data_IF_602380845420
#
_entry.id   IF_602380845420
#
_cell.length_a   1.000
_cell.length_b   1.000
_cell.length_c   1.000
_cell.angle_alpha   90.00
_cell.angle_beta   90.00
_cell.angle_gamma   90.00
#
_symmetry.space_group_name_H-M   'P 1'
#
loop_
_entity.id
_entity.type
_entity.pdbx_description
1 polymer ?
#
# COMPACT_ATOMS: atom_id res chain seq x y z
N UNK A 1 13.00 -8.72 21.23
CA UNK A 1 13.36 -7.40 20.36
C UNK A 1 13.09 -6.11 20.77
N UNK A 2 13.80 -5.09 20.72
CA UNK A 2 13.72 -3.70 21.11
C UNK A 2 12.74 -3.71 20.91
N UNK A 3 11.75 -2.71 21.41
CA UNK A 3 10.97 -1.42 20.72
C UNK A 3 11.65 -0.39 19.79
N UNK A 4 11.18 -0.30 18.53
CA UNK A 4 11.92 0.46 17.91
C UNK A 4 11.83 2.15 18.36
N UNK A 5 12.32 3.02 18.56
CA UNK A 5 12.09 4.27 19.12
C UNK A 5 11.44 5.43 17.75
N UNK A 6 12.44 4.85 16.08
CA UNK A 6 12.04 5.64 14.96
C UNK A 6 11.30 4.64 13.99
N UNK A 7 10.38 4.80 13.60
CA UNK A 7 9.56 3.98 12.50
C UNK A 7 9.58 4.68 10.78
N UNK A 8 9.93 4.19 10.07
CA UNK A 8 9.96 4.92 8.95
C UNK A 8 8.84 4.56 8.05
N UNK A 9 7.64 4.84 7.74
CA UNK A 9 6.64 4.68 6.82
C UNK A 9 7.18 4.85 5.56
N UNK A 10 7.11 3.25 4.79
CA UNK A 10 7.07 3.40 3.17
C UNK A 10 6.20 3.00 2.33
N UNK A 11 5.86 3.82 1.85
CA UNK A 11 4.17 3.36 0.77
C UNK A 11 4.60 2.28 -0.11
N UNK A 12 5.98 1.87 -0.39
CA UNK A 12 6.32 0.52 -1.70
C UNK A 12 6.24 1.66 -3.30
N UNK A 13 5.54 2.12 -3.08
CA UNK A 13 4.63 2.73 -4.57
C UNK A 13 5.58 3.88 -4.78
N UNK A 14 4.78 5.10 -4.41
CA UNK A 14 5.24 6.30 -4.72
C UNK A 14 6.86 6.79 -4.84
N UNK A 15 7.06 6.98 -3.95
CA UNK A 15 8.60 7.27 -3.84
C UNK A 15 9.39 6.23 -4.36
N UNK A 16 8.93 4.89 -4.84
CA UNK A 16 9.82 3.49 -5.16
C UNK A 16 9.31 2.92 -6.96
N UNK A 17 8.32 2.42 -6.30
CA UNK A 17 8.26 0.90 -7.50
C UNK A 17 8.06 2.12 -8.83
N UNK A 18 6.89 3.11 -8.63
CA UNK A 18 6.79 4.24 -9.64
C UNK A 18 7.50 4.60 -10.51
N UNK A 19 9.13 4.47 -9.93
CA UNK A 19 9.91 5.39 -10.57
C UNK A 19 11.30 4.94 -11.08
N UNK A 20 11.29 3.57 -11.40
CA UNK A 20 12.31 2.36 -12.00
C UNK A 20 10.93 2.23 -13.50
N UNK A 21 11.70 2.33 -14.29
CA UNK A 21 11.48 2.04 -15.95
C UNK A 21 11.41 -0.07 -15.76
N UNK A 22 10.76 -0.55 -16.34
CA UNK A 22 10.61 -1.83 -16.16
C UNK A 22 11.43 -2.94 -17.21
N UNK A 23 11.92 -3.97 -16.94
CA UNK A 23 11.96 -4.80 -15.71
C UNK A 23 12.65 -3.53 -14.76
N UNK A 24 12.26 -3.96 -13.51
CA UNK A 24 12.96 -3.52 -12.29
C UNK A 24 13.63 -4.82 -11.57
N UNK A 25 15.13 -4.31 -11.39
CA UNK A 25 16.12 -5.45 -10.58
C UNK A 25 15.63 -5.69 -9.08
N UNK A 26 16.11 -6.82 -9.03
CA UNK A 26 15.97 -6.92 -7.40
C UNK A 26 16.82 -5.65 -6.26
N UNK A 27 18.02 -5.87 -6.87
CA UNK A 27 18.66 -4.37 -6.34
C UNK A 27 17.78 -3.55 -6.41
N UNK A 28 17.23 -3.08 -7.44
CA UNK A 28 16.54 -1.59 -7.10
C UNK A 28 15.48 -1.81 -6.40
N UNK A 29 14.80 -3.08 -5.69
CA UNK A 29 13.57 -2.98 -5.16
C UNK A 29 14.27 -2.46 -3.74
N UNK A 30 15.77 -3.29 -3.01
CA UNK A 30 15.83 -3.01 -2.23
C UNK A 30 16.29 -2.31 -1.30
N UNK A 31 16.57 -0.68 -2.56
CA UNK A 31 16.85 0.43 -2.62
C UNK A 31 15.78 1.50 -1.14
N UNK A 32 14.87 0.99 -1.27
CA UNK A 32 13.92 1.09 -0.33
C UNK A 32 14.34 1.03 1.35
N UNK A 33 15.18 0.10 1.40
CA UNK A 33 15.76 -0.77 2.85
C UNK A 33 17.17 0.22 3.08
N UNK A 34 17.86 0.15 2.03
CA UNK A 34 19.76 0.60 1.86
C UNK A 34 19.55 2.37 2.07
N UNK A 35 18.61 2.65 1.79
CA UNK A 35 18.52 4.32 1.89
C UNK A 35 18.27 4.53 3.43
N UNK A 36 17.67 3.51 4.27
CA UNK A 36 17.36 3.91 5.54
C UNK A 36 19.15 3.03 6.14
N UNK A 37 19.80 2.57 5.69
CA UNK A 37 21.01 2.33 6.69
C UNK A 37 22.03 3.27 6.79
N UNK A 38 22.36 3.05 8.19
CA UNK A 38 23.16 3.70 9.18
C UNK A 38 22.60 4.85 9.67
N UNK A 39 21.24 5.12 9.28
CA UNK A 39 20.43 5.85 10.17
C UNK A 39 19.79 5.66 11.57
N UNK A 40 19.38 6.60 12.38
CA UNK A 40 18.54 6.01 13.51
C UNK A 40 17.46 4.85 13.12
N UNK A 41 16.92 4.82 12.41
CA UNK A 41 15.40 4.40 11.79
C UNK A 41 15.60 2.68 12.30
N UNK A 42 15.07 2.33 13.20
CA UNK A 42 15.56 1.01 13.53
C UNK A 42 14.17 -0.13 12.59
N UNK A 43 13.10 0.41 12.47
CA UNK A 43 11.92 -0.36 11.63
C UNK A 43 11.45 0.18 10.88
N UNK A 44 10.53 -0.92 9.75
CA UNK A 44 10.23 0.13 8.49
C UNK A 44 8.66 -0.01 8.64
N UNK A 45 7.36 0.56 8.58
CA UNK A 45 6.21 0.20 8.48
C UNK A 45 6.22 0.40 6.84
N UNK A 46 6.05 -0.92 5.95
CA UNK A 46 5.99 -0.89 4.92
C UNK A 46 4.37 -1.34 4.33
N UNK A 47 4.04 -0.76 3.43
CA UNK A 47 2.74 -0.25 3.03
C UNK A 47 2.75 -1.69 1.58
N UNK A 48 2.35 -2.78 2.11
CA UNK A 48 1.68 -3.99 1.59
C UNK A 48 0.95 -3.81 -0.11
N UNK A 49 0.21 -2.92 -0.40
CA UNK A 49 0.01 -2.27 -1.33
C UNK A 49 -1.52 -1.39 -1.01
N UNK A 50 -2.35 -1.03 -1.76
CA UNK A 50 -2.94 0.01 -1.66
C UNK A 50 -4.35 -0.29 -1.08
N UNK A 51 -4.82 -1.34 -0.28
CA UNK A 51 -5.69 -2.43 0.68
C UNK A 51 -6.86 -2.64 -0.66
N UNK A 52 -7.14 -2.47 -1.71
CA UNK A 52 -7.68 -3.20 -2.58
C UNK A 52 -7.00 -4.31 -3.18
N UNK A 53 -5.53 -3.54 -3.62
CA UNK A 53 -4.84 -4.26 -4.19
C UNK A 53 -3.78 -4.53 -3.35
N UNK A 54 -2.77 -5.71 -3.51
CA UNK A 54 -1.32 -5.81 -3.57
C UNK A 54 -0.37 -5.82 -4.79
N UNK A 55 1.03 -5.29 -4.27
CA UNK A 55 2.02 -5.48 -5.08
C UNK A 55 3.53 -6.22 -5.19
N UNK A 56 3.26 -7.15 -4.33
CA UNK A 56 3.92 -8.02 -4.07
C UNK A 56 3.01 -9.94 -3.76
N UNK A 57 3.96 -11.19 -4.09
CA UNK A 57 3.28 -12.47 -4.40
C UNK A 57 2.53 -12.63 -3.22
N UNK A 58 1.46 -11.94 -3.07
CA UNK A 58 0.00 -12.84 -2.04
C UNK A 58 -0.73 -13.71 -2.36
N UNK A 59 -1.08 -14.35 -1.62
CA UNK A 59 -1.96 -15.69 -1.68
C UNK A 59 -3.19 -15.21 -1.03
N UNK A 60 -3.52 -14.11 -0.29
CA UNK A 60 -5.01 -13.31 0.12
C UNK A 60 -5.44 -12.45 -0.26
N UNK A 61 -4.93 -12.09 -1.64
CA UNK A 61 -5.98 -10.84 -2.49
C UNK A 61 -5.06 -10.66 -3.94
N UNK A 62 -5.30 -9.59 -4.48
CA UNK A 62 -5.25 -9.54 -5.80
C UNK A 62 -4.03 -8.67 -6.08
N UNK A 63 -3.36 -9.12 -7.57
CA UNK A 63 -2.22 -8.15 -8.46
C UNK A 63 -2.64 -6.82 -8.44
N UNK A 64 -1.83 -5.74 -8.25
CA UNK A 64 -2.41 -4.49 -8.55
C UNK A 64 -2.38 -4.38 -10.38
N UNK A 65 -3.74 -4.35 -10.82
CA UNK A 65 -3.64 -4.34 -12.70
C UNK A 65 -3.92 -5.68 -12.99
N UNK A 66 -4.11 -6.74 -12.29
CA UNK A 66 -4.00 -8.55 -12.76
C UNK A 66 -5.24 -8.07 -13.66
N UNK A 67 -6.32 -7.46 -13.59
CA UNK A 67 -7.48 -7.06 -14.82
C UNK A 67 -7.33 -6.20 -15.56
N UNK A 68 -6.68 -5.21 -15.79
CA UNK A 68 -6.00 -4.59 -16.15
C UNK A 68 -6.10 -4.56 -18.24
N UNK A 69 -6.99 -4.31 -18.78
CA UNK A 69 -6.21 -4.88 -20.62
C UNK A 69 -6.21 -3.34 -20.65
N UNK A 70 -6.64 -2.20 -20.47
CA UNK A 70 -5.89 -0.75 -21.26
C UNK A 70 -5.63 -0.08 -19.95
N UNK A 71 -4.72 0.18 -20.06
CA UNK A 71 -3.69 1.21 -19.35
C UNK A 71 -4.23 3.06 -19.80
N UNK A 72 -4.84 3.80 -18.63
CA UNK A 72 -5.02 5.31 -18.52
C UNK A 72 -3.98 5.93 -17.68
N UNK A 73 -2.53 5.26 -17.25
CA UNK A 73 -2.05 5.63 -16.47
C UNK A 73 -0.37 5.04 -16.34
N UNK A 74 0.33 5.63 -17.24
CA UNK A 74 1.85 4.87 -17.55
C UNK A 74 2.44 4.47 -16.51
N UNK A 75 2.18 5.32 -15.31
CA UNK A 75 3.09 4.99 -14.24
C UNK A 75 2.13 3.72 -13.24
N UNK A 76 1.15 3.28 -13.65
CA UNK A 76 0.69 2.60 -12.64
C UNK A 76 0.82 1.00 -13.69
N UNK A 77 0.75 1.56 -15.06
CA UNK A 77 1.34 0.48 -16.07
C UNK A 77 2.64 -0.19 -15.83
N UNK A 78 4.13 0.35 -14.99
CA UNK A 78 4.97 0.49 -15.19
C UNK A 78 5.09 -0.20 -13.81
N UNK A 79 4.50 0.17 -12.40
CA UNK A 79 4.59 -0.60 -11.33
C UNK A 79 3.88 -1.95 -11.51
N UNK A 80 2.76 -2.38 -12.26
CA UNK A 80 2.52 -3.39 -12.88
C UNK A 80 3.38 -4.29 -13.01
N UNK A 81 4.44 -3.91 -14.64
CA UNK A 81 5.01 -4.69 -14.63
C UNK A 81 6.41 -4.53 -13.91
N UNK A 82 6.85 -3.68 -13.02
CA UNK A 82 8.18 -4.07 -12.35
C UNK A 82 7.68 -4.99 -11.07
N UNK A 83 6.48 -5.04 -10.42
CA UNK A 83 5.99 -6.44 -9.32
C UNK A 83 5.99 -7.88 -10.10
N UNK A 84 5.17 -7.51 -11.25
CA UNK A 84 5.38 -8.84 -12.29
C UNK A 84 6.39 -9.48 -12.31
N UNK A 85 7.44 -8.69 -12.83
CA UNK A 85 8.51 -9.49 -13.63
C UNK A 85 9.57 -9.74 -12.86
N UNK A 86 9.44 -9.29 -11.62
CA UNK A 86 10.13 -9.82 -9.68
C UNK A 86 9.33 -10.95 -10.08
N UNK A 87 8.50 -11.15 -9.51
CA UNK A 87 7.40 -11.89 -9.29
C UNK A 87 7.68 -13.41 -10.11
N UNK A 88 7.50 -13.00 -11.56
CA UNK A 88 7.51 -14.31 -12.76
C UNK A 88 8.93 -14.85 -12.71
N UNK A 89 10.16 -13.87 -11.70
CA UNK A 89 11.67 -13.93 -11.72
C UNK A 89 11.75 -15.00 -10.26
N UNK A 90 10.91 -14.86 -9.40
CA UNK A 90 10.74 -15.74 -8.00
C UNK A 90 11.26 -14.92 -7.27
N UNK A 91 11.25 -13.39 -7.36
CA UNK A 91 11.77 -12.31 -6.63
C UNK A 91 10.67 -11.95 -5.89
N UNK A 92 9.63 -12.26 -5.11
CA UNK A 92 8.88 -11.56 -4.41
C UNK A 92 8.99 -10.15 -3.99
N UNK A 93 8.56 -9.39 -3.91
CA UNK A 93 8.85 -8.00 -3.82
C UNK A 93 8.74 -7.37 -2.35
N UNK A 94 7.79 -8.43 -1.46
CA UNK A 94 7.89 -8.54 0.35
C UNK A 94 9.20 -9.10 0.94
N UNK A 95 9.36 -9.96 0.08
CA UNK A 95 10.29 -11.04 0.81
C UNK A 95 11.65 -10.76 0.46
N UNK A 96 11.84 -9.55 -0.30
CA UNK A 96 13.15 -8.96 -0.67
C UNK A 96 13.49 -7.80 0.28
N UNK A 97 12.45 -7.22 0.92
CA UNK A 97 12.34 -5.97 1.73
C UNK A 97 12.47 -6.52 3.29
N UNK A 98 11.95 -7.40 3.72
CA UNK A 98 12.07 -8.37 4.75
C UNK A 98 13.71 -8.82 4.64
N UNK A 99 13.93 -10.11 3.71
CA UNK A 99 15.44 -10.59 3.71
C UNK A 99 16.21 -9.24 4.12
N UNK A 100 16.40 -8.21 3.30
CA UNK A 100 17.45 -6.67 3.40
C UNK A 100 17.17 -5.95 4.86
N UNK A 101 15.91 -5.71 5.51
CA UNK A 101 15.83 -5.15 6.60
C UNK A 101 16.34 -6.25 7.71
N UNK A 102 15.90 -7.70 7.65
CA UNK A 102 16.74 -8.21 8.63
C UNK A 102 18.29 -8.29 8.51
N UNK A 103 19.21 -8.42 7.25
CA UNK A 103 20.33 -7.93 7.18
C UNK A 103 21.09 -7.32 7.56
N UNK A 104 20.16 -6.10 7.71
CA UNK A 104 20.79 -4.47 8.14
C UNK A 104 20.16 -4.41 9.77
N UNK A 105 19.66 -5.45 10.07
CA UNK A 105 19.19 -5.52 12.09
C UNK A 105 17.86 -4.45 12.26
N UNK A 106 16.94 -4.63 11.10
CA UNK A 106 15.74 -3.54 10.47
C UNK A 106 14.71 -4.62 11.19
N UNK A 107 13.30 -3.98 11.93
CA UNK A 107 12.35 -4.28 11.82
C UNK A 107 11.18 -4.29 10.46
N UNK A 108 10.41 -5.32 10.05
CA UNK A 108 9.11 -4.79 9.34
C UNK A 108 8.00 -4.90 10.03
N UNK A 109 7.52 -4.14 9.65
CA UNK A 109 5.85 -3.65 10.29
C UNK A 109 5.17 -3.93 9.09
N UNK A 110 4.10 -5.42 8.76
CA UNK A 110 3.12 -4.78 7.94
C UNK A 110 2.25 -3.65 7.91
N UNK A 111 2.03 -2.45 7.03
CA UNK A 111 0.90 -1.49 7.19
C UNK A 111 -0.34 -1.96 6.42
N UNK A 112 -1.29 -1.83 6.07
CA UNK A 112 -2.59 -2.14 5.81
C UNK A 112 -3.46 -1.10 5.42
N UNK A 113 -3.49 -0.70 4.55
CA UNK A 113 -4.53 0.44 4.26
C UNK A 113 -5.92 -0.52 4.18
N UNK A 114 -6.81 0.27 5.69
CA UNK A 114 -7.95 -0.79 5.53
C UNK A 114 -9.03 -0.48 4.85
N UNK A 115 -9.41 0.96 4.34
CA UNK A 115 -10.07 1.70 3.51
C UNK A 115 -9.84 2.45 2.68
N UNK A 116 -9.51 2.95 1.34
CA UNK A 116 -9.33 4.13 0.83
C UNK A 116 -10.34 4.53 -0.54
N UNK A 117 -11.04 5.90 0.03
CA UNK A 117 -11.71 5.98 -1.75
C UNK A 117 -12.46 4.89 -1.88
N UNK A 118 -13.91 5.01 -2.74
CA UNK A 118 -14.24 3.94 -3.25
C UNK A 118 -13.81 3.22 -4.72
N UNK A 119 -14.45 2.51 -5.75
CA UNK A 119 -14.30 1.72 -6.20
C UNK A 119 -14.11 2.43 -7.62
N UNK A 120 -14.53 3.48 -7.94
CA UNK A 120 -14.36 4.99 -9.11
C UNK A 120 -13.20 5.74 -8.97
N UNK A 121 -12.46 5.92 -7.30
CA UNK A 121 -11.43 6.50 -6.95
C UNK A 121 -10.10 6.08 -7.89
N UNK A 122 -10.34 4.77 -8.06
CA UNK A 122 -8.65 4.37 -8.50
C UNK A 122 -8.98 3.03 -9.29
N UNK A 123 -10.05 2.78 -10.79
CA UNK A 123 -10.26 1.89 -11.10
C UNK A 123 -9.38 0.83 -11.57
N UNK A 124 -8.24 1.10 -12.49
CA UNK A 124 -7.12 0.42 -12.81
C UNK A 124 -6.37 0.46 -11.22
N UNK A 125 -6.55 0.22 -10.34
CA UNK A 125 -5.61 -0.72 -9.10
C UNK A 125 -6.60 -1.02 -8.10
N UNK A 126 -8.06 -1.33 -8.77
CA UNK A 126 -8.84 -2.40 -7.85
C UNK A 126 -9.23 -3.42 -8.24
N UNK A 127 -9.26 -4.72 -6.96
CA UNK A 127 -9.61 -5.45 -7.35
C UNK A 127 -10.81 -5.99 -7.83
N UNK A 128 -10.99 -7.15 -8.74
CA UNK A 128 -12.03 -7.94 -9.06
C UNK A 128 -12.77 -7.84 -7.51
N UNK A 129 -12.37 -8.68 -6.71
CA UNK A 129 -13.07 -8.65 -5.37
C UNK A 129 -14.07 -7.34 -4.52
N UNK A 130 -13.18 -6.48 -4.79
CA UNK A 130 -13.58 -5.23 -4.10
C UNK A 130 -14.97 -4.75 -4.97
N UNK A 131 -14.69 -4.28 -6.72
CA UNK A 131 -15.55 -4.19 -7.51
C UNK A 131 -17.13 -4.99 -7.30
N UNK A 132 -16.57 -6.51 -6.89
CA UNK A 132 -18.36 -7.39 -6.25
C UNK A 132 -18.48 -7.19 -5.46
N UNK A 133 -17.79 -6.53 -3.96
CA UNK A 133 -18.33 -6.88 -2.39
C UNK A 133 -18.14 -5.32 -1.99
N UNK A 134 -18.76 -4.35 -2.79
CA UNK A 134 -19.00 -2.87 -2.57
C UNK A 134 -19.54 -2.30 -1.14
N UNK A 135 -20.50 -3.94 -0.94
CA UNK A 135 -21.48 -4.42 0.44
C UNK A 135 -20.52 -4.01 1.85
N UNK A 136 -18.92 -4.75 1.54
CA UNK A 136 -18.60 -5.13 2.24
C UNK A 136 -17.27 -3.64 2.97
N UNK A 137 -17.59 -2.70 2.12
CA UNK A 137 -16.44 -1.30 2.47
C UNK A 137 -16.97 -0.99 3.20
N UNK A 138 -16.26 0.09 4.42
CA UNK A 138 -16.70 0.55 5.71
C UNK A 138 -17.78 2.41 5.18
N UNK A 139 -18.78 1.93 5.66
CA UNK A 139 -19.78 2.83 5.20
C UNK A 139 -20.34 2.44 4.28
N UNK A 140 -20.83 1.35 3.68
CA UNK A 140 -21.76 0.47 2.86
C UNK A 140 -22.60 1.02 3.46
N UNK A 141 -23.63 1.05 2.60
CA UNK A 141 -25.46 1.32 2.89
C UNK A 141 -25.88 0.48 3.14
N UNK A 142 -26.05 -0.18 4.97
CA UNK A 142 -26.71 -1.27 4.91
C UNK A 142 -26.14 -1.51 6.57
N UNK A 143 -25.26 -1.40 6.98
CA UNK A 143 -24.60 -2.15 7.81
C UNK A 143 -24.44 -1.32 9.25
N UNK A 144 -25.03 -0.28 9.35
CA UNK A 144 -25.49 0.99 10.47
C UNK A 144 -26.65 1.05 10.54
N UNK A 145 -27.38 0.72 10.98
CA UNK A 145 -29.07 1.31 11.87
C UNK A 145 -28.17 2.88 12.16
N UNK A 146 -28.19 3.62 11.48
CA UNK A 146 -27.99 5.08 11.98
C UNK A 146 -28.96 5.50 12.79
N UNK A 147 -29.56 5.04 13.90
CA UNK A 147 -30.27 6.02 14.93
C UNK A 147 -28.97 6.00 15.98
N UNK A 148 -28.38 7.15 15.51
CA UNK A 148 -27.37 7.49 16.64
C UNK A 148 -29.17 9.04 16.36
N UNK A 149 -29.47 9.00 17.43
CA UNK A 149 -30.01 10.33 18.22
C UNK A 149 -29.20 11.47 18.37
N UNK A 150 -29.25 12.75 17.59
CA UNK A 150 -28.24 13.91 17.87
C UNK A 150 -27.68 14.08 18.99
N UNK A 151 -26.58 13.18 19.41
CA UNK A 151 -25.83 13.31 20.68
C UNK A 151 -23.97 13.68 19.70
N UNK A 152 -23.94 14.88 19.16
CA UNK A 152 -22.85 15.54 18.94
C UNK A 152 -20.96 14.67 18.73
N UNK A 153 -21.32 13.98 17.83
CA UNK A 153 -19.86 13.30 17.24
C UNK A 153 -19.15 14.00 16.40
N UNK A 154 -18.99 15.37 16.58
CA UNK A 154 -18.34 16.55 15.94
C UNK A 154 -16.76 15.53 15.28
N UNK A 155 -16.62 14.92 14.36
CA UNK A 155 -15.59 14.11 13.91
C UNK A 155 -15.33 14.94 13.04
N UNK A 156 -14.09 16.31 12.76
CA UNK A 156 -14.19 17.21 12.08
C UNK A 156 -14.19 16.99 10.33
N UNK A 157 -14.98 18.03 9.71
CA UNK A 157 -14.97 18.20 8.35
C UNK A 157 -15.48 19.73 8.19
N UNK A 158 -14.71 20.20 7.67
CA UNK A 158 -14.88 21.73 7.53
C UNK A 158 -15.40 22.82 8.77
N UNK A 159 -14.80 23.36 9.28
CA UNK A 159 -15.00 24.85 9.67
C UNK A 159 -13.83 25.27 11.00
N UNK A 160 -12.89 24.50 11.28
CA UNK A 160 -12.38 25.54 12.24
C UNK A 160 -10.87 25.41 11.87
N UNK A 161 -10.93 26.94 11.25
CA UNK A 161 -9.64 27.33 10.64
C UNK A 161 -10.42 29.26 11.78
N UNK A 162 -9.66 29.24 12.99
CA UNK A 162 -9.92 30.49 13.74
C UNK A 162 -9.55 31.65 13.11
N UNK A 163 -10.33 32.64 12.74
CA UNK A 163 -9.28 34.09 12.17
C UNK A 163 -8.75 34.76 13.09
N UNK A 164 -7.57 34.41 12.94
CA UNK A 164 -6.42 35.29 13.90
C UNK A 164 -5.95 36.00 12.80
#
# INVERSE_FOLDING_TARGET
MNQPKIMYYHDGRHPHIYRYEPPMAPEEYIALVDELAGTPVEAIAFCLGEGRTMLHDTRASELMGHNVKVWDHYVFRRAWQNAKSLIDAGHDPLRLVCDRAHELGMQVYPLLIVQRGGVDHAATRCSNFRIENQHLEIGAAGDLDFRIENQHLEIGAAGDLDPD
#
